data_IF_332707184021
#
_entry.id   IF_332707184021
#
_cell.length_a   1.000
_cell.length_b   1.000
_cell.length_c   1.000
_cell.angle_alpha   90.00
_cell.angle_beta   90.00
_cell.angle_gamma   90.00
#
_symmetry.space_group_name_H-M   'P 1'
#
loop_
_entity.id
_entity.type
_entity.pdbx_description
1 polymer ?
#
# COMPACT_ATOMS: atom_id res chain seq x y z
N UNK A 1 87.20 30.74 5.86
CA UNK A 1 86.95 31.80 5.28
C UNK A 1 85.43 31.95 6.11
N UNK A 2 84.62 32.54 6.45
CA UNK A 2 83.56 32.95 7.41
C UNK A 2 82.95 33.64 6.60
N UNK A 3 81.26 33.64 6.48
CA UNK A 3 80.63 34.14 6.04
C UNK A 3 79.24 33.67 6.74
N UNK A 4 78.55 34.56 7.67
CA UNK A 4 77.60 35.02 7.97
C UNK A 4 76.32 35.25 7.15
N UNK A 5 75.36 34.89 8.24
CA UNK A 5 74.07 34.59 7.66
C UNK A 5 73.36 35.83 6.32
N UNK A 6 72.31 35.32 6.24
CA UNK A 6 70.70 35.67 6.17
C UNK A 6 69.91 35.10 7.10
N UNK A 7 69.34 35.19 7.91
CA UNK A 7 67.92 34.60 8.29
C UNK A 7 66.75 35.61 7.82
N UNK A 8 66.34 35.10 6.63
CA UNK A 8 64.98 35.53 5.83
C UNK A 8 64.02 35.05 6.98
N UNK A 9 63.59 36.50 7.21
CA UNK A 9 62.42 36.38 8.64
C UNK A 9 60.93 36.52 7.32
N UNK A 10 59.87 35.51 7.28
CA UNK A 10 58.92 35.76 6.41
C UNK A 10 58.12 37.08 6.42
N UNK A 11 57.87 37.67 5.68
CA UNK A 11 57.24 38.93 5.99
C UNK A 11 55.69 38.28 6.29
N UNK A 12 55.17 38.65 7.31
CA UNK A 12 53.59 38.54 7.96
C UNK A 12 52.44 38.86 6.77
N UNK A 13 52.42 40.08 5.72
CA UNK A 13 51.50 39.99 4.21
C UNK A 13 51.70 39.23 3.31
N UNK A 14 52.60 38.15 3.24
CA UNK A 14 52.67 37.44 2.13
C UNK A 14 51.97 35.93 2.42
N UNK A 15 51.80 36.03 3.74
CA UNK A 15 50.85 34.68 4.53
C UNK A 15 49.33 35.45 4.08
N UNK A 16 49.28 35.97 3.77
CA UNK A 16 47.55 36.97 4.04
C UNK A 16 47.58 36.66 2.09
N UNK A 17 48.32 36.92 0.96
CA UNK A 17 47.91 37.15 -0.12
C UNK A 17 47.41 35.44 -0.67
N UNK A 18 48.78 34.35 -0.14
CA UNK A 18 48.20 33.22 0.01
C UNK A 18 46.78 32.25 0.39
N UNK A 19 46.30 33.31 0.85
CA UNK A 19 44.82 33.04 1.33
C UNK A 19 43.80 33.30 0.49
N UNK A 20 43.86 34.79 -0.01
CA UNK A 20 42.53 35.30 -0.69
C UNK A 20 41.97 34.48 -1.88
N UNK A 21 42.89 33.61 -2.48
CA UNK A 21 42.47 32.77 -3.68
C UNK A 21 41.98 31.21 -3.25
N UNK A 22 41.36 31.22 -2.11
CA UNK A 22 40.58 29.71 -2.01
C UNK A 22 38.96 30.39 -2.54
N UNK A 23 38.68 29.76 -3.15
CA UNK A 23 37.58 30.27 -4.50
C UNK A 23 36.88 29.65 -3.38
N UNK A 24 35.90 30.98 -2.77
CA UNK A 24 34.38 31.19 -2.19
C UNK A 24 33.28 30.44 -3.24
N UNK A 25 33.03 29.68 -3.33
CA UNK A 25 31.81 28.82 -4.24
C UNK A 25 30.56 29.79 -3.97
N UNK A 26 30.37 29.80 -5.20
CA UNK A 26 29.38 30.90 -5.50
C UNK A 26 28.24 30.38 -4.39
N UNK A 27 27.33 31.38 -3.41
CA UNK A 27 26.63 30.56 -2.23
C UNK A 27 24.73 30.52 -3.17
N UNK A 28 24.70 31.52 -4.35
CA UNK A 28 23.84 31.29 -4.86
C UNK A 28 23.03 30.16 -5.83
N UNK A 29 23.75 29.72 -6.34
CA UNK A 29 23.78 28.24 -6.88
C UNK A 29 22.88 27.02 -6.01
N UNK A 30 23.06 27.15 -4.92
CA UNK A 30 22.54 25.91 -4.06
C UNK A 30 20.55 26.40 -4.05
N UNK A 31 20.05 27.68 -4.10
CA UNK A 31 19.06 28.05 -3.93
C UNK A 31 17.93 27.57 -5.66
N UNK A 32 18.94 27.95 -6.60
CA UNK A 32 18.55 27.60 -7.92
C UNK A 32 18.59 26.03 -7.87
N UNK A 33 19.26 24.84 -7.40
CA UNK A 33 19.44 23.45 -7.51
C UNK A 33 18.30 22.96 -6.55
N UNK A 34 17.92 23.18 -5.61
CA UNK A 34 16.98 23.32 -4.59
C UNK A 34 15.55 23.42 -5.25
N UNK A 35 15.42 24.36 -6.10
CA UNK A 35 14.31 24.63 -6.75
C UNK A 35 13.91 23.85 -7.95
N UNK A 36 15.26 23.26 -8.29
CA UNK A 36 15.37 22.58 -9.56
C UNK A 36 14.89 21.07 -9.29
N UNK A 37 15.62 20.85 -8.13
CA UNK A 37 14.73 19.19 -7.72
C UNK A 37 13.39 19.19 -7.09
N UNK A 38 13.18 20.18 -6.29
CA UNK A 38 11.33 20.23 -5.71
C UNK A 38 10.83 20.16 -7.03
N UNK A 39 11.07 21.09 -8.36
CA UNK A 39 10.47 20.59 -9.45
C UNK A 39 10.53 19.64 -10.31
N UNK A 40 11.50 18.71 -10.62
CA UNK A 40 11.99 17.15 -11.07
C UNK A 40 11.24 16.46 -9.83
N UNK A 41 10.99 16.38 -8.64
CA UNK A 41 10.24 15.79 -7.80
C UNK A 41 8.88 15.83 -7.60
N UNK A 42 8.41 17.08 -7.79
CA UNK A 42 7.00 17.35 -8.42
C UNK A 42 6.39 16.73 -9.42
N UNK A 43 7.31 16.94 -10.31
CA UNK A 43 6.42 16.23 -11.86
C UNK A 43 6.65 14.59 -11.79
N UNK A 44 7.73 14.15 -10.65
CA UNK A 44 7.89 12.53 -11.01
C UNK A 44 6.92 12.43 -9.95
N UNK A 45 6.33 12.99 -9.00
CA UNK A 45 5.03 12.43 -7.94
C UNK A 45 4.02 13.00 -9.15
N UNK A 46 3.70 13.82 -9.51
CA UNK A 46 2.57 13.63 -10.22
C UNK A 46 2.45 12.54 -11.68
N UNK A 47 3.40 12.37 -12.06
CA UNK A 47 3.78 11.37 -12.95
C UNK A 47 3.22 9.67 -12.03
N UNK A 48 3.81 9.45 -11.42
CA UNK A 48 3.84 8.42 -10.47
C UNK A 48 2.32 8.30 -10.05
N UNK A 49 1.83 9.79 -9.58
CA UNK A 49 0.22 9.30 -9.24
C UNK A 49 -0.76 8.86 -10.38
N UNK A 50 -0.29 9.73 -11.72
CA UNK A 50 -0.88 8.99 -13.05
C UNK A 50 -0.96 7.76 -12.89
N UNK A 51 0.40 7.41 -13.13
CA UNK A 51 0.83 5.61 -13.35
C UNK A 51 0.34 4.80 -11.82
N UNK A 52 0.31 5.34 -10.63
CA UNK A 52 -0.31 4.57 -9.56
C UNK A 52 -1.25 3.24 -10.02
N UNK A 53 -2.48 3.51 -10.60
CA UNK A 53 -3.57 1.99 -11.01
C UNK A 53 -2.93 1.42 -12.01
N UNK A 54 -1.36 1.70 -12.99
CA UNK A 54 -1.09 0.48 -13.16
C UNK A 54 0.47 0.28 -12.57
N UNK A 55 0.64 1.17 -11.39
CA UNK A 55 1.66 0.71 -10.75
C UNK A 55 1.36 -0.83 -9.79
N UNK A 56 0.38 0.08 -9.07
CA UNK A 56 -0.52 -1.12 -8.24
C UNK A 56 -0.56 -2.41 -8.21
N UNK A 57 -1.09 -3.22 -9.31
CA UNK A 57 -0.81 -4.69 -9.49
C UNK A 57 0.79 -4.94 -9.98
N UNK A 58 1.58 -4.30 -9.82
CA UNK A 58 3.05 -4.27 -10.66
C UNK A 58 3.31 -4.76 -9.06
N UNK A 59 3.36 -3.29 -7.89
CA UNK A 59 3.62 -3.33 -6.89
C UNK A 59 2.87 -4.71 -5.47
N UNK A 60 1.68 -5.11 -5.80
CA UNK A 60 1.27 -6.09 -5.50
C UNK A 60 1.74 -7.59 -5.89
N UNK A 61 2.37 -7.89 -7.23
CA UNK A 61 2.99 -8.63 -7.50
C UNK A 61 4.20 -8.87 -7.19
N UNK A 62 4.80 -7.71 -6.57
CA UNK A 62 5.96 -7.97 -6.31
C UNK A 62 6.12 -8.13 -5.09
N UNK A 63 5.44 -7.46 -4.20
CA UNK A 63 5.18 -8.18 -2.49
C UNK A 63 5.10 -9.70 -2.66
N UNK A 64 3.88 -10.37 -3.44
CA UNK A 64 3.29 -11.26 -3.67
C UNK A 64 4.43 -12.88 -3.97
N UNK A 65 5.58 -12.18 -5.15
CA UNK A 65 6.24 -12.93 -5.77
C UNK A 65 7.57 -12.79 -4.79
N UNK A 66 8.14 -11.73 -4.19
CA UNK A 66 9.32 -12.09 -2.64
C UNK A 66 8.27 -12.44 -1.35
N UNK A 67 6.97 -12.64 -0.87
CA UNK A 67 6.48 -13.66 -0.41
C UNK A 67 6.57 -15.21 -0.46
N UNK A 68 6.07 -15.41 -2.03
CA UNK A 68 6.22 -16.54 -2.70
C UNK A 68 7.56 -17.54 -2.89
N UNK A 69 8.77 -16.62 -3.26
CA UNK A 69 9.95 -16.99 -3.51
C UNK A 69 10.24 -18.04 -1.69
N UNK A 70 10.66 -17.88 -0.80
CA UNK A 70 11.13 -18.92 -0.08
C UNK A 70 10.50 -20.13 -0.02
N UNK A 71 8.83 -20.15 -0.59
CA UNK A 71 8.16 -21.44 -0.89
C UNK A 71 8.80 -21.84 -2.03
N UNK A 72 9.04 -21.22 -3.16
CA UNK A 72 9.40 -21.68 -4.47
C UNK A 72 10.63 -22.86 -4.25
N UNK A 73 11.68 -21.88 -3.69
CA UNK A 73 13.22 -22.50 -3.27
C UNK A 73 12.77 -24.03 -2.57
N UNK A 74 11.96 -23.91 -1.82
CA UNK A 74 11.49 -24.91 -1.01
C UNK A 74 11.35 -25.78 -1.76
N UNK A 75 10.41 -25.87 -2.88
CA UNK A 75 9.86 -26.79 -3.78
C UNK A 75 11.27 -27.28 -4.75
N UNK A 76 11.76 -26.17 -5.02
CA UNK A 76 13.38 -26.65 -5.83
C UNK A 76 14.10 -27.31 -4.88
N UNK A 77 14.33 -27.51 -3.65
CA UNK A 77 15.33 -28.42 -2.84
C UNK A 77 14.75 -29.78 -3.15
N UNK A 78 13.33 -29.74 -3.67
CA UNK A 78 13.35 -31.42 -3.39
C UNK A 78 13.13 -31.66 -5.10
N UNK A 79 13.76 -30.67 -6.20
CA UNK A 79 14.08 -31.32 -6.90
C UNK A 79 13.26 -31.16 -8.42
N UNK A 80 12.43 -30.25 -8.08
CA UNK A 80 11.27 -29.62 -9.21
C UNK A 80 11.71 -28.64 -10.04
N UNK A 81 11.66 -28.45 -11.04
CA UNK A 81 12.12 -27.03 -12.09
C UNK A 81 11.15 -25.86 -11.51
N UNK A 82 12.20 -24.37 -11.71
CA UNK A 82 11.98 -23.55 -11.28
C UNK A 82 10.54 -23.18 -11.40
N UNK A 83 10.02 -23.79 -13.05
CA UNK A 83 8.67 -23.19 -13.21
C UNK A 83 7.46 -24.03 -12.68
N UNK A 84 8.03 -25.33 -12.57
CA UNK A 84 6.89 -26.36 -11.93
C UNK A 84 6.95 -25.70 -10.29
N UNK A 85 7.83 -25.66 -9.35
CA UNK A 85 7.80 -25.13 -8.24
C UNK A 85 6.87 -24.05 -8.11
N UNK A 86 7.20 -22.64 -8.97
CA UNK A 86 6.14 -21.24 -9.30
C UNK A 86 4.81 -21.61 -9.51
N UNK A 87 4.69 -22.57 -10.52
CA UNK A 87 3.27 -23.04 -11.21
C UNK A 87 2.48 -23.72 -9.70
N UNK A 88 3.17 -24.88 -8.75
CA UNK A 88 2.77 -25.20 -7.81
C UNK A 88 2.19 -24.20 -6.39
N UNK A 89 3.27 -23.06 -6.18
CA UNK A 89 3.11 -22.09 -5.11
C UNK A 89 1.96 -21.23 -5.80
N UNK A 90 1.79 -21.12 -6.39
CA UNK A 90 0.83 -20.32 -7.62
C UNK A 90 -0.55 -20.67 -7.43
N UNK A 91 -0.78 -22.18 -7.93
CA UNK A 91 -2.20 -23.12 -8.00
C UNK A 91 -2.24 -22.98 -6.06
N UNK A 92 -1.51 -23.55 -5.41
CA UNK A 92 -1.95 -23.43 -3.76
C UNK A 92 -2.03 -22.34 -2.87
N UNK A 93 -1.47 -20.52 -3.56
CA UNK A 93 -1.90 -19.64 -2.98
C UNK A 93 -3.12 -19.04 -3.64
N UNK A 94 -3.57 -19.74 -5.03
CA UNK A 94 -4.92 -19.66 -5.26
C UNK A 94 -5.76 -20.12 -4.60
N UNK A 95 -5.94 -21.37 -4.40
CA UNK A 95 -6.96 -22.19 -3.73
C UNK A 95 -6.92 -21.69 -2.46
N UNK A 96 -5.64 -21.91 -1.33
CA UNK A 96 -5.55 -21.18 -0.11
C UNK A 96 -7.01 -20.10 -0.21
N UNK A 97 -6.80 -19.04 -1.25
CA UNK A 97 -7.46 -17.29 -1.03
C UNK A 97 -9.14 -17.76 -1.13
N UNK A 98 -9.27 -18.50 -2.18
CA UNK A 98 -10.49 -19.08 -2.20
C UNK A 98 -11.44 -20.09 -1.28
N UNK A 99 -10.63 -20.38 -0.72
CA UNK A 99 -11.10 -21.57 0.25
C UNK A 99 -11.16 -20.52 1.52
N UNK A 100 -10.42 -19.39 1.54
CA UNK A 100 -10.63 -18.67 3.21
C UNK A 100 -11.97 -17.68 2.43
N UNK A 101 -12.01 -17.41 1.09
CA UNK A 101 -13.21 -16.67 0.75
C UNK A 101 -14.45 -17.38 0.98
N UNK A 102 -14.23 -18.64 0.57
CA UNK A 102 -15.64 -19.35 0.91
C UNK A 102 -16.08 -19.61 2.57
N UNK A 103 -14.97 -19.61 3.45
CA UNK A 103 -15.09 -19.79 4.76
C UNK A 103 -15.57 -18.71 5.23
N UNK A 104 -14.76 -17.50 5.08
CA UNK A 104 -14.97 -16.13 5.56
C UNK A 104 -16.09 -15.27 5.23
N UNK A 105 -16.75 -15.72 3.78
CA UNK A 105 -17.93 -15.23 3.11
C UNK A 105 -19.21 -15.41 4.24
N UNK A 106 -19.64 -16.65 4.47
CA UNK A 106 -20.59 -17.40 5.03
C UNK A 106 -20.63 -17.08 6.87
N UNK A 107 -18.99 -16.68 7.24
CA UNK A 107 -18.66 -16.35 8.57
C UNK A 107 -19.34 -15.09 8.99
N UNK A 108 -18.64 -14.20 7.85
CA UNK A 108 -19.11 -12.65 7.92
C UNK A 108 -21.12 -12.57 8.04
N UNK A 109 -21.41 -13.04 6.98
CA UNK A 109 -23.14 -12.89 6.76
C UNK A 109 -23.72 -13.31 7.97
N UNK A 110 -23.48 -14.34 8.75
CA UNK A 110 -24.33 -14.88 9.96
C UNK A 110 -23.56 -14.14 10.81
N UNK A 111 -22.49 -13.29 11.38
CA UNK A 111 -21.95 -12.64 12.30
C UNK A 111 -23.02 -10.92 11.94
N UNK A 112 -23.12 -10.82 10.35
CA UNK A 112 -24.00 -9.84 10.15
C UNK A 112 -25.06 -9.66 10.71
N UNK A 113 -25.94 -10.75 10.10
CA UNK A 113 -27.48 -11.39 10.66
C UNK A 113 -27.41 -11.43 11.92
N UNK A 114 -26.95 -12.22 13.10
CA UNK A 114 -26.60 -11.95 14.16
C UNK A 114 -26.65 -10.55 15.10
N UNK A 115 -25.85 -9.40 14.15
CA UNK A 115 -25.47 -7.91 14.45
C UNK A 115 -27.09 -7.60 14.13
N UNK A 116 -27.58 -7.70 12.88
CA UNK A 116 -29.12 -6.94 12.65
C UNK A 116 -30.09 -7.45 13.71
N UNK A 117 -30.25 -8.98 14.08
CA UNK A 117 -31.53 -9.23 14.81
C UNK A 117 -31.67 -8.97 16.15
N UNK A 118 -30.09 -8.55 16.91
CA UNK A 118 -30.26 -8.05 18.04
C UNK A 118 -30.04 -6.75 17.98
N UNK A 119 -29.81 -5.68 16.71
CA UNK A 119 -30.04 -4.39 16.58
C UNK A 119 -31.64 -3.75 17.33
N UNK A 120 -32.80 -4.27 17.11
CA UNK A 120 -33.86 -3.79 17.36
C UNK A 120 -33.49 -3.88 19.26
N UNK A 121 -33.14 -4.82 19.44
CA UNK A 121 -33.53 -4.57 21.18
C UNK A 121 -32.72 -3.49 21.33
N UNK A 122 -31.26 -3.02 20.82
CA UNK A 122 -30.04 -2.44 21.37
C UNK A 122 -31.26 -0.98 20.83
N UNK A 123 -31.96 -0.45 20.35
CA UNK A 123 -33.18 0.26 19.75
C UNK A 123 -34.29 0.37 21.52
N UNK A 124 -34.63 -0.50 21.52
CA UNK A 124 -35.31 -1.24 22.22
C UNK A 124 -34.90 0.05 23.60
N UNK A 125 -33.92 -0.41 24.01
CA UNK A 125 -33.10 -0.08 25.23
C UNK A 125 -33.02 1.28 25.21
N UNK A 126 -32.48 1.70 24.10
CA UNK A 126 -31.82 3.41 23.61
C UNK A 126 -33.75 4.11 23.92
N UNK A 127 -34.14 3.97 23.39
CA UNK A 127 -35.83 4.64 23.31
C UNK A 127 -36.04 4.58 24.88
N UNK A 128 -36.06 3.33 25.38
CA UNK A 128 -36.98 3.19 26.72
C UNK A 128 -35.99 4.33 28.10
N UNK A 129 -34.95 4.86 27.20
CA UNK A 129 -33.55 5.30 28.20
C UNK A 129 -33.83 6.93 28.06
N UNK A 130 -34.08 7.16 26.58
CA UNK A 130 -33.51 8.24 25.97
C UNK A 130 -35.52 8.86 25.96
N UNK A 131 -36.15 8.63 25.54
CA UNK A 131 -37.59 8.78 25.51
C UNK A 131 -38.45 9.55 26.70
N UNK A 132 -37.97 9.34 28.08
CA UNK A 132 -38.51 10.04 28.97
C UNK A 132 -37.64 11.75 29.40
N UNK A 133 -36.34 12.03 28.74
CA UNK A 133 -35.52 12.62 28.75
C UNK A 133 -36.12 13.91 27.61
N UNK A 134 -36.13 13.14 26.14
CA UNK A 134 -36.65 13.95 25.23
C UNK A 134 -38.44 13.93 25.50
N UNK A 135 -39.05 13.80 25.95
CA UNK A 135 -40.41 14.27 26.19
C UNK A 135 -40.42 15.41 27.20
N UNK A 136 -39.48 15.21 28.64
CA UNK A 136 -39.54 16.18 29.33
C UNK A 136 -38.89 17.55 28.82
N UNK A 137 -38.00 17.67 28.12
CA UNK A 137 -37.26 18.95 27.87
C UNK A 137 -37.13 19.29 26.32
N UNK A 138 -37.76 18.29 25.21
CA UNK A 138 -37.54 19.02 24.22
C UNK A 138 -39.65 18.32 23.61
N UNK A 139 -40.24 18.27 24.01
CA UNK A 139 -41.45 17.46 23.96
C UNK A 139 -41.55 16.76 22.41
N UNK A 140 -40.67 15.90 22.42
CA UNK A 140 -40.58 15.21 21.11
C UNK A 140 -40.73 13.91 21.38
N UNK A 141 -41.46 12.99 20.87
CA UNK A 141 -42.16 11.36 20.60
C UNK A 141 -41.29 10.75 19.55
N UNK A 142 -40.71 9.80 20.32
CA UNK A 142 -39.08 9.14 19.10
C UNK A 142 -40.24 7.53 18.81
N UNK A 143 -41.45 7.28 19.54
CA UNK A 143 -41.75 5.61 19.15
C UNK A 143 -42.37 5.43 17.70
N UNK A 144 -42.09 6.63 17.10
CA UNK A 144 -43.08 6.17 15.57
C UNK A 144 -41.62 5.99 14.79
N UNK A 145 -40.58 6.97 14.93
CA UNK A 145 -39.13 6.99 14.72
C UNK A 145 -38.54 5.60 14.38
N UNK A 146 -38.90 5.10 15.94
CA UNK A 146 -38.21 3.63 15.98
C UNK A 146 -38.61 2.67 15.26
N UNK A 147 -40.04 2.40 15.36
CA UNK A 147 -40.94 1.68 14.46
C UNK A 147 -40.17 1.53 13.12
N UNK A 148 -40.14 2.23 12.27
CA UNK A 148 -39.71 3.32 10.99
C UNK A 148 -38.49 2.52 11.02
N UNK A 149 -37.17 2.67 11.53
CA UNK A 149 -36.09 2.38 11.59
C UNK A 149 -36.15 0.93 11.78
N UNK A 150 -36.41 0.43 12.63
CA UNK A 150 -36.80 -1.63 12.70
C UNK A 150 -37.21 -1.69 11.37
N UNK A 151 -38.11 -1.77 10.95
CA UNK A 151 -38.58 -2.13 10.06
C UNK A 151 -38.12 -2.01 8.88
N UNK A 152 -37.31 -0.88 8.61
CA UNK A 152 -36.01 -0.63 7.09
C UNK A 152 -35.08 -1.75 7.51
N UNK A 153 -34.66 -1.35 9.12
CA UNK A 153 -33.35 -2.57 8.86
C UNK A 153 -33.80 -3.88 8.75
N UNK A 154 -35.37 -4.73 9.32
CA UNK A 154 -35.42 -6.19 9.04
C UNK A 154 -35.40 -6.31 7.73
N UNK A 155 -36.22 -5.25 6.94
CA UNK A 155 -37.00 -5.17 5.56
C UNK A 155 -35.49 -5.37 4.34
N UNK A 156 -34.29 -4.30 5.17
CA UNK A 156 -33.28 -4.35 3.97
C UNK A 156 -32.15 -5.21 4.11
N UNK A 157 -31.91 -6.00 5.55
CA UNK A 157 -31.10 -6.47 6.37
C UNK A 157 -30.97 -7.76 6.49
N UNK A 158 -32.14 -8.35 6.84
CA UNK A 158 -32.83 -9.76 7.02
C UNK A 158 -32.87 -10.60 5.95
N UNK A 159 -34.09 -9.56 5.09
CA UNK A 159 -34.96 -10.20 4.45
C UNK A 159 -33.96 -10.55 2.70
N UNK A 160 -32.83 -10.05 2.71
CA UNK A 160 -32.28 -9.65 1.17
C UNK A 160 -31.39 -10.88 1.12
N UNK A 161 -31.14 -11.78 1.79
CA UNK A 161 -30.21 -13.05 1.53
C UNK A 161 -28.86 -13.17 1.48
N UNK A 162 -28.28 -12.12 2.23
CA UNK A 162 -27.24 -11.75 2.77
C UNK A 162 -26.26 -10.36 1.76
N UNK A 163 -24.81 -9.76 2.70
CA UNK A 163 -24.74 -9.07 2.44
C UNK A 163 -23.81 -9.33 1.16
N UNK A 164 -23.35 -10.67 0.73
CA UNK A 164 -22.99 -11.21 -0.48
C UNK A 164 -23.71 -10.71 -1.82
N UNK A 165 -24.80 -10.96 -1.74
CA UNK A 165 -26.21 -10.77 -3.00
C UNK A 165 -26.15 -9.22 -3.02
N UNK A 166 -26.06 -8.23 -2.16
CA UNK A 166 -26.03 -6.59 -2.30
C UNK A 166 -24.70 -6.71 -3.04
N UNK A 167 -23.61 -6.90 -2.73
CA UNK A 167 -22.11 -6.86 -3.34
C UNK A 167 -22.29 -7.02 -4.73
N UNK A 168 -22.66 -8.91 -5.05
CA UNK A 168 -22.57 -8.93 -6.49
C UNK A 168 -23.91 -8.28 -7.17
N UNK A 169 -24.86 -7.63 -6.66
CA UNK A 169 -25.72 -6.60 -7.19
C UNK A 169 -25.01 -5.03 -7.27
N UNK A 170 -24.40 -4.78 -6.54
CA UNK A 170 -22.92 -3.16 -6.68
C UNK A 170 -22.60 -3.49 -7.88
N UNK A 171 -21.30 -4.85 -7.65
CA UNK A 171 -20.77 -5.11 -8.71
C UNK A 171 -21.10 -5.23 -10.54
N UNK A 172 -22.12 -6.04 -10.45
CA UNK A 172 -22.86 -6.10 -11.61
C UNK A 172 -23.15 -5.08 -12.16
N UNK A 173 -24.00 -3.87 -11.47
CA UNK A 173 -24.20 -2.47 -11.46
C UNK A 173 -23.15 -1.41 -12.26
N UNK A 174 -22.22 -2.31 -11.61
CA UNK A 174 -20.88 -0.97 -11.85
C UNK A 174 -20.05 -1.52 -13.18
N UNK A 175 -20.67 -2.01 -13.98
CA UNK A 175 -20.21 -2.50 -15.27
C UNK A 175 -18.69 -1.64 -15.50
N UNK A 176 -18.30 -0.67 -15.41
CA UNK A 176 -16.76 0.06 -15.84
C UNK A 176 -16.17 -0.27 -14.29
N UNK A 177 -16.59 0.14 -13.14
CA UNK A 177 -15.47 0.11 -11.87
C UNK A 177 -15.25 -1.83 -12.38
N UNK A 178 -16.31 -2.58 -12.33
CA UNK A 178 -15.84 -3.81 -13.09
C UNK A 178 -14.86 -4.62 -13.69
N UNK A 179 -14.62 -3.80 -14.78
CA UNK A 179 -13.69 -3.79 -15.82
C UNK A 179 -12.17 -3.53 -15.22
N UNK A 180 -12.14 -2.52 -14.21
CA UNK A 180 -10.53 -1.88 -13.70
C UNK A 180 -10.65 -3.03 -12.65
N UNK A 181 -11.33 -3.31 -11.46
CA UNK A 181 -10.30 -4.05 -11.14
C UNK A 181 -10.45 -5.64 -11.66
N UNK A 182 -11.31 -6.14 -12.71
CA UNK A 182 -11.04 -7.14 -13.04
C UNK A 182 -9.74 -7.30 -14.10
N UNK A 183 -9.38 -5.93 -14.73
CA UNK A 183 -7.71 -5.84 -14.88
C UNK A 183 -6.93 -5.95 -14.04
N UNK A 184 -7.20 -5.08 -12.92
CA UNK A 184 -6.01 -5.45 -11.82
C UNK A 184 -6.14 -6.79 -10.97
N UNK A 185 -7.12 -7.24 -11.15
CA UNK A 185 -7.32 -9.06 -10.35
C UNK A 185 -6.77 -10.08 -11.72
N UNK A 186 -6.89 -10.19 -12.59
CA UNK A 186 -6.45 -10.60 -13.49
C UNK A 186 -4.62 -10.24 -13.92
N UNK A 187 -4.36 -9.21 -13.79
CA UNK A 187 -3.01 -8.76 -14.16
C UNK A 187 -1.99 -8.74 -12.86
N UNK A 188 -2.36 -8.89 -11.73
CA UNK A 188 -1.61 -9.12 -10.56
C UNK A 188 -1.35 -10.99 -10.70
N UNK A 189 -2.42 -11.55 -10.60
CA UNK A 189 -1.85 -13.15 -10.70
C UNK A 189 -0.55 -13.49 -11.93
N UNK A 190 -1.09 -12.60 -12.85
CA UNK A 190 -0.28 -12.65 -14.25
C UNK A 190 0.98 -12.11 -14.17
N UNK A 191 1.29 -11.11 -13.89
CA UNK A 191 2.81 -10.77 -13.20
C UNK A 191 2.83 -10.94 -12.36
N UNK A 192 2.42 -11.50 -11.28
CA UNK A 192 3.27 -12.40 -10.14
C UNK A 192 3.82 -13.89 -10.43
N UNK A 193 3.12 -14.61 -11.10
CA UNK A 193 3.66 -15.58 -11.68
C UNK A 193 4.70 -15.31 -12.42
N UNK A 194 4.96 -14.12 -13.53
CA UNK A 194 6.13 -13.84 -13.85
C UNK A 194 7.63 -13.52 -13.38
N UNK A 195 7.12 -12.52 -12.63
CA UNK A 195 8.30 -12.02 -11.40
C UNK A 195 8.89 -13.28 -10.70
N UNK A 196 7.72 -13.99 -10.39
CA UNK A 196 8.55 -15.31 -9.76
C UNK A 196 9.35 -16.52 -9.85
N UNK A 197 8.68 -16.45 -11.30
CA UNK A 197 9.68 -17.28 -12.19
C UNK A 197 10.92 -16.74 -12.58
N UNK A 198 11.12 -15.43 -12.34
CA UNK A 198 12.17 -14.96 -12.88
C UNK A 198 12.90 -13.81 -12.19
N UNK A 199 12.88 -14.10 -11.03
CA UNK A 199 12.81 -13.56 -9.52
C UNK A 199 14.30 -13.35 -9.24
N UNK A 200 15.28 -14.42 -9.48
CA UNK A 200 16.34 -14.34 -9.20
C UNK A 200 17.25 -13.63 -10.56
N UNK A 201 16.48 -13.51 -11.57
CA UNK A 201 17.49 -12.90 -12.80
C UNK A 201 17.08 -11.36 -12.45
N UNK A 202 16.16 -11.04 -12.04
CA UNK A 202 15.56 -9.56 -11.65
C UNK A 202 15.94 -8.79 -10.21
N UNK A 203 16.48 -10.04 -9.27
CA UNK A 203 17.23 -9.53 -7.91
C UNK A 203 18.52 -9.03 -8.46
N UNK A 204 19.31 -10.11 -9.20
CA UNK A 204 20.21 -10.32 -9.83
C UNK A 204 20.91 -8.93 -10.51
N UNK A 205 20.38 -8.51 -11.20
CA UNK A 205 19.67 -7.19 -12.12
C UNK A 205 19.82 -5.86 -11.66
N UNK A 206 18.94 -5.67 -10.43
CA UNK A 206 18.91 -4.55 -9.45
C UNK A 206 20.74 -4.96 -8.57
N UNK A 207 20.91 -6.17 -8.02
CA UNK A 207 22.06 -6.01 -7.39
C UNK A 207 23.12 -4.77 -8.77
N UNK A 208 23.62 -5.71 -9.57
CA UNK A 208 24.49 -4.76 -10.45
C UNK A 208 24.54 -3.35 -11.14
N UNK A 209 23.12 -3.09 -11.15
CA UNK A 209 23.32 -1.65 -11.07
C UNK A 209 22.95 -1.01 -10.27
N UNK A 210 23.27 -1.76 -8.53
CA UNK A 210 24.02 -0.90 -7.63
C UNK A 210 25.70 -0.92 -7.31
N UNK A 211 26.58 0.12 -7.52
CA UNK A 211 27.58 -0.04 -7.42
C UNK A 211 28.25 -0.97 -5.93
N UNK A 212 28.55 -1.43 -6.46
CA UNK A 212 29.16 -2.41 -5.59
C UNK A 212 30.21 -2.13 -4.21
N UNK A 213 30.11 -0.90 -4.00
CA UNK A 213 30.81 0.35 -2.59
C UNK A 213 30.41 0.00 -1.02
N UNK A 214 28.70 -0.97 -0.85
CA UNK A 214 28.58 -1.06 0.34
C UNK A 214 28.10 -3.05 0.35
N UNK A 215 29.01 -3.67 0.52
CA UNK A 215 28.52 -5.26 0.81
C UNK A 215 29.37 -4.79 2.10
N UNK A 216 28.62 -5.24 3.62
CA UNK A 216 29.18 -5.77 4.64
C UNK A 216 29.53 -7.27 4.63
N UNK A 217 30.55 -7.74 5.15
CA UNK A 217 30.91 -9.39 4.67
C UNK A 217 30.04 -10.07 6.07
#
# INVERSE_FOLDING_TARGET
>A
MSEITPSSNPNPNQKQSLTSHLGKGNPSNYAHQRWFWLTVISLFLGLVYLLAPILTPFLMAALLAYLGDPLVDRLEAWKLSRTLSVTVVFIVLILMILVILLVLLPVIETQLGHLVQKMPRYIDNAVLVLQPYLLQEWGVNIENIDQEIKAWLTTNLSQTGGFVQKILKTISASGALLIGWASTLFLTPVITFYLLRDWDHLVAFIHDLLPRRVEPV
#
